data_IF_221974753928
#
_entry.id   IF_221974753928
#
_cell.length_a   1.000
_cell.length_b   1.000
_cell.length_c   1.000
_cell.angle_alpha   90.00
_cell.angle_beta   90.00
_cell.angle_gamma   90.00
#
_symmetry.space_group_name_H-M   'P 1'
#
loop_
_entity.id
_entity.type
_entity.pdbx_description
1 polymer ?
#
# COMPACT_ATOMS: atom_id res chain seq x y z
N UNK A 1 -33.81 105.40 49.23
CA UNK A 1 -34.63 104.36 50.57
C UNK A 1 -33.96 103.05 50.04
N UNK A 2 -33.45 102.67 50.81
CA UNK A 2 -32.79 100.88 50.87
C UNK A 2 -33.69 100.38 49.74
N UNK A 3 -33.52 98.87 49.43
CA UNK A 3 -32.96 97.90 49.99
C UNK A 3 -31.32 96.92 49.18
N UNK A 4 -30.99 96.32 49.95
CA UNK A 4 -29.79 95.05 49.18
C UNK A 4 -29.94 94.31 47.97
N UNK A 5 -29.34 94.04 47.24
CA UNK A 5 -29.31 92.49 46.94
C UNK A 5 -28.13 91.73 47.36
N UNK A 6 -28.41 90.72 47.56
CA UNK A 6 -27.77 89.23 47.98
C UNK A 6 -27.08 88.90 46.83
N UNK A 7 -26.04 88.24 46.91
CA UNK A 7 -25.07 86.90 46.31
C UNK A 7 -25.63 86.12 46.53
N UNK A 8 -26.55 85.21 45.72
CA UNK A 8 -26.35 83.40 46.04
C UNK A 8 -25.35 82.77 45.21
N UNK A 9 -24.63 81.88 45.70
CA UNK A 9 -23.65 81.04 45.08
C UNK A 9 -23.95 79.73 44.57
N UNK A 10 -23.30 79.46 43.32
CA UNK A 10 -24.17 78.20 42.59
C UNK A 10 -23.57 77.07 43.22
N UNK A 11 -24.02 75.58 43.06
CA UNK A 11 -24.07 74.30 43.37
C UNK A 11 -23.19 73.90 42.72
N UNK A 12 -22.23 72.87 42.55
CA UNK A 12 -21.56 71.59 41.70
C UNK A 12 -22.34 70.46 41.88
N UNK A 13 -22.83 70.02 40.43
CA UNK A 13 -23.53 68.48 40.38
C UNK A 13 -23.19 67.69 41.14
N UNK A 14 -24.22 66.85 41.44
CA UNK A 14 -23.76 65.87 42.21
C UNK A 14 -22.98 64.46 41.42
N UNK A 15 -22.32 63.59 42.59
CA UNK A 15 -21.26 62.26 41.65
C UNK A 15 -21.99 61.19 42.11
N UNK A 16 -21.78 60.77 40.67
CA UNK A 16 -22.62 59.31 40.35
C UNK A 16 -21.60 58.34 41.76
N UNK A 17 -22.87 57.72 42.31
CA UNK A 17 -22.75 56.90 43.57
C UNK A 17 -22.84 55.44 42.82
N UNK A 18 -21.57 54.63 43.15
CA UNK A 18 -22.00 53.30 42.87
C UNK A 18 -22.60 52.50 43.12
N UNK A 19 -23.59 51.94 42.22
CA UNK A 19 -24.75 50.90 42.82
C UNK A 19 -24.02 49.68 43.57
N UNK A 20 -24.39 49.71 44.99
CA UNK A 20 -24.00 48.61 45.50
C UNK A 20 -24.95 47.44 45.60
N UNK A 21 -24.60 46.37 44.89
CA UNK A 21 -25.67 45.62 45.29
C UNK A 21 -26.00 44.72 46.33
N UNK A 22 -27.43 44.68 46.50
CA UNK A 22 -27.83 43.71 47.52
C UNK A 22 -26.78 42.40 48.10
N UNK A 23 -26.92 42.51 49.55
CA UNK A 23 -25.89 41.84 49.74
C UNK A 23 -26.60 39.99 50.10
N UNK A 24 -28.16 39.85 49.67
CA UNK A 24 -28.85 38.65 49.07
C UNK A 24 -27.79 38.50 47.80
N UNK A 25 -28.15 39.49 47.03
CA UNK A 25 -27.58 39.20 45.24
C UNK A 25 -26.33 39.01 45.26
N UNK A 26 -25.50 40.00 46.10
CA UNK A 26 -23.77 38.76 46.38
C UNK A 26 -23.80 37.89 46.61
N UNK A 27 -24.36 37.46 47.87
CA UNK A 27 -24.40 35.94 47.95
C UNK A 27 -25.06 34.80 47.40
N UNK A 28 -26.08 34.91 46.63
CA UNK A 28 -26.74 34.21 45.06
C UNK A 28 -25.78 34.25 44.46
N UNK A 29 -25.09 34.66 43.65
CA UNK A 29 -23.84 34.67 42.86
C UNK A 29 -22.39 34.37 43.43
N UNK A 30 -22.25 34.24 44.80
CA UNK A 30 -21.86 33.11 45.45
C UNK A 30 -21.56 32.29 45.25
N UNK A 31 -22.62 31.61 45.59
CA UNK A 31 -23.62 30.06 45.49
C UNK A 31 -23.17 29.94 44.27
N UNK A 32 -23.64 30.54 43.42
CA UNK A 32 -23.86 30.38 41.73
C UNK A 32 -22.33 30.12 41.37
N UNK A 33 -21.20 30.85 41.61
CA UNK A 33 -19.92 30.91 41.64
C UNK A 33 -19.70 29.67 42.22
N UNK A 34 -19.79 29.10 43.23
CA UNK A 34 -18.99 27.79 43.81
C UNK A 34 -20.05 26.69 42.86
N UNK A 35 -21.18 26.66 42.69
CA UNK A 35 -21.80 25.77 41.91
C UNK A 35 -21.32 25.76 40.43
N UNK A 36 -20.98 26.77 39.96
CA UNK A 36 -20.22 26.12 38.48
C UNK A 36 -19.01 25.91 38.56
N UNK A 37 -18.18 26.32 39.35
CA UNK A 37 -16.61 25.59 39.66
C UNK A 37 -16.74 24.39 40.11
N UNK A 38 -17.82 23.52 41.00
CA UNK A 38 -18.08 22.22 41.25
C UNK A 38 -18.26 21.35 40.30
N UNK A 39 -19.10 22.16 39.31
CA UNK A 39 -20.16 21.39 38.16
C UNK A 39 -19.23 21.78 36.88
N UNK A 40 -18.54 22.14 36.61
CA UNK A 40 -17.13 22.25 35.51
C UNK A 40 -16.09 21.17 36.61
N UNK A 41 -15.96 20.87 36.95
CA UNK A 41 -14.87 20.22 38.00
C UNK A 41 -15.21 18.85 37.45
N UNK A 42 -16.34 18.76 38.29
CA UNK A 42 -16.68 17.34 37.91
C UNK A 42 -17.15 17.25 36.59
N UNK A 43 -17.95 17.76 35.78
CA UNK A 43 -17.68 17.57 34.10
C UNK A 43 -16.32 17.46 33.67
N UNK A 44 -15.85 17.87 33.88
CA UNK A 44 -14.19 18.12 33.63
C UNK A 44 -13.63 16.27 33.43
N UNK A 45 -14.02 16.03 34.95
CA UNK A 45 -12.98 14.63 35.41
C UNK A 45 -14.33 13.68 34.53
N UNK A 46 -15.51 13.68 34.48
CA UNK A 46 -16.42 13.05 33.62
C UNK A 46 -15.96 12.47 32.25
N UNK A 47 -15.71 13.92 31.92
CA UNK A 47 -15.09 13.87 30.40
C UNK A 47 -13.60 13.19 30.58
N UNK A 48 -12.95 13.35 31.03
CA UNK A 48 -11.33 12.62 31.25
C UNK A 48 -11.83 10.76 31.23
N UNK A 49 -12.73 10.91 32.03
CA UNK A 49 -13.14 9.09 32.28
C UNK A 49 -13.82 8.75 30.95
N UNK A 50 -14.48 9.71 30.09
CA UNK A 50 -15.25 9.00 28.61
C UNK A 50 -14.11 8.72 27.95
N UNK A 51 -13.04 9.67 27.84
CA UNK A 51 -12.53 9.83 26.67
C UNK A 51 -10.72 9.05 27.59
N UNK A 52 -10.84 8.54 28.20
CA UNK A 52 -9.75 7.35 28.62
C UNK A 52 -9.87 6.53 27.31
N UNK A 53 -11.04 5.85 27.33
CA UNK A 53 -10.75 4.58 26.79
C UNK A 53 -10.42 4.80 25.30
N UNK A 54 -10.73 6.04 24.58
CA UNK A 54 -10.31 6.32 23.52
C UNK A 54 -9.10 6.86 23.05
N UNK A 55 -8.09 7.38 24.01
CA UNK A 55 -7.31 8.06 24.08
C UNK A 55 -5.52 7.18 24.35
N UNK A 56 -6.58 5.80 24.39
CA UNK A 56 -5.53 4.82 24.92
C UNK A 56 -4.42 4.63 23.95
N UNK A 57 -4.90 4.72 22.81
CA UNK A 57 -4.09 4.53 21.40
C UNK A 57 -4.50 5.85 20.43
N UNK A 58 -3.24 6.05 19.88
CA UNK A 58 -3.69 7.05 18.33
C UNK A 58 -4.63 7.11 17.41
N UNK A 59 -5.30 5.56 17.05
CA UNK A 59 -6.68 5.64 16.18
C UNK A 59 -7.53 5.86 16.73
N UNK A 60 -7.63 6.66 18.37
CA UNK A 60 -8.93 7.24 18.84
C UNK A 60 -9.76 6.44 19.00
N UNK A 61 -9.46 4.95 19.06
CA UNK A 61 -10.80 3.84 18.84
C UNK A 61 -10.73 3.13 19.98
N UNK A 62 -11.69 2.79 21.16
CA UNK A 62 -12.33 1.90 22.29
C UNK A 62 -12.26 0.68 21.99
N UNK A 63 -11.55 0.01 23.32
CA UNK A 63 -10.72 -1.21 23.16
C UNK A 63 -10.21 -2.16 21.97
N UNK A 64 -9.59 -0.80 21.38
CA UNK A 64 -8.42 -1.49 20.20
C UNK A 64 -7.59 -3.19 20.12
N UNK A 65 -7.02 -3.18 21.31
CA UNK A 65 -6.69 -4.09 21.92
C UNK A 65 -7.58 -5.66 22.01
N UNK A 66 -8.73 -5.86 21.35
CA UNK A 66 -10.02 -6.58 21.40
C UNK A 66 -10.33 -6.58 19.71
N UNK A 67 -10.80 -5.32 19.45
CA UNK A 67 -11.10 -5.49 17.99
C UNK A 67 -10.62 -5.38 16.78
N UNK A 68 -9.05 -4.53 17.34
CA UNK A 68 -8.41 -4.70 16.18
C UNK A 68 -8.08 -5.88 15.36
N UNK A 69 -7.47 -6.95 16.28
CA UNK A 69 -7.20 -8.02 15.57
C UNK A 69 -8.83 -9.03 14.85
N UNK A 70 -10.04 -8.73 15.43
CA UNK A 70 -10.77 -8.78 14.78
C UNK A 70 -11.23 -8.24 13.22
N UNK A 71 -10.95 -7.06 13.69
CA UNK A 71 -11.20 -5.93 11.81
C UNK A 71 -9.95 -7.03 11.06
N UNK A 72 -8.88 -7.19 11.67
CA UNK A 72 -7.60 -7.63 10.83
C UNK A 72 -8.08 -9.10 10.40
N UNK A 73 -8.75 -10.06 10.78
CA UNK A 73 -9.18 -10.96 10.59
C UNK A 73 -10.57 -10.91 9.60
N UNK A 74 -11.21 -10.31 9.59
CA UNK A 74 -12.10 -9.72 8.65
C UNK A 74 -11.70 -9.95 7.44
N UNK A 75 -10.89 -8.71 7.06
CA UNK A 75 -10.04 -7.76 5.71
C UNK A 75 -9.00 -9.13 5.52
N UNK A 76 -8.38 -10.10 6.34
CA UNK A 76 -7.46 -11.27 5.67
C UNK A 76 -8.83 -12.30 4.51
N UNK A 77 -9.65 -12.51 5.49
CA UNK A 77 -10.37 -13.53 5.10
C UNK A 77 -11.03 -12.87 3.38
N UNK A 78 -12.05 -11.79 3.76
CA UNK A 78 -12.10 -10.74 2.27
C UNK A 78 -11.17 -10.88 1.43
N UNK A 79 -9.79 -10.73 1.36
CA UNK A 79 -8.47 -10.34 0.63
C UNK A 79 -8.23 -11.73 0.22
N UNK A 80 -8.30 -12.90 0.96
CA UNK A 80 -8.05 -14.28 0.29
C UNK A 80 -9.05 -14.81 -0.38
N UNK A 81 -10.51 -14.78 -0.36
CA UNK A 81 -12.34 -15.34 -1.04
C UNK A 81 -12.49 -14.12 -2.11
N UNK A 82 -12.73 -13.04 -1.95
CA UNK A 82 -13.16 -11.79 -3.12
C UNK A 82 -11.67 -11.16 -3.82
N UNK A 83 -10.86 -11.08 -3.02
CA UNK A 83 -9.58 -10.11 -3.67
C UNK A 83 -10.19 -8.58 -3.58
N UNK A 84 -9.74 -7.73 -4.59
CA UNK A 84 -10.24 -6.22 -4.68
C UNK A 84 -11.30 -5.93 -4.44
N UNK A 85 -12.01 -4.99 -3.73
CA UNK A 85 -13.00 -4.89 -3.50
C UNK A 85 -13.59 -4.11 -2.51
N UNK A 86 -15.09 -3.64 -2.34
CA UNK A 86 -15.22 -3.03 -1.26
C UNK A 86 -16.19 -3.97 0.13
N UNK A 87 -15.35 -4.26 0.80
CA UNK A 87 -16.44 -5.58 1.98
C UNK A 87 -17.31 -4.46 2.42
N UNK A 88 -18.24 -5.05 2.46
CA UNK A 88 -19.16 -5.18 3.55
C UNK A 88 -19.15 -5.59 4.65
N UNK A 89 -18.23 -5.28 5.82
CA UNK A 89 -17.43 -5.40 7.33
C UNK A 89 -18.83 -5.87 8.24
N UNK A 90 -20.33 -5.44 8.11
CA UNK A 90 -21.29 -5.48 8.49
C UNK A 90 -21.65 -6.55 8.27
N UNK A 91 -21.81 -7.10 7.04
CA UNK A 91 -22.60 -8.48 6.84
C UNK A 91 -22.72 -9.37 7.85
N UNK A 92 -23.47 -10.50 7.78
CA UNK A 92 -23.54 -11.44 8.23
C UNK A 92 -22.32 -12.13 8.39
N UNK A 93 -22.28 -12.26 7.24
CA UNK A 93 -20.90 -13.76 6.55
C UNK A 93 -19.32 -13.12 7.54
N UNK A 94 -19.71 -11.53 7.65
CA UNK A 94 -18.19 -11.89 8.77
C UNK A 94 -18.04 -11.61 9.99
N UNK A 95 -19.33 -12.18 10.60
CA UNK A 95 -19.61 -12.57 12.17
C UNK A 95 -18.66 -13.49 12.25
N UNK A 96 -18.36 -14.76 11.26
CA UNK A 96 -17.52 -15.65 11.11
C UNK A 96 -15.89 -15.73 10.72
N UNK A 97 -16.25 -14.78 10.04
CA UNK A 97 -14.30 -14.16 10.07
C UNK A 97 -13.03 -14.47 10.95
N UNK A 98 -13.99 -14.11 11.96
CA UNK A 98 -12.56 -14.02 13.36
C UNK A 98 -12.47 -15.73 13.76
N UNK A 99 -13.37 -16.23 13.26
CA UNK A 99 -13.05 -17.72 13.77
C UNK A 99 -12.48 -18.61 13.19
N UNK A 100 -11.93 -17.98 11.55
CA UNK A 100 -11.03 -17.98 10.81
C UNK A 100 -9.78 -17.72 10.72
N UNK A 101 -9.08 -17.53 11.87
CA UNK A 101 -8.29 -16.45 12.49
C UNK A 101 -6.87 -17.11 12.07
N UNK A 102 -5.83 -16.49 11.01
CA UNK A 102 -5.21 -17.67 10.63
C UNK A 102 -4.78 -16.54 9.24
N UNK A 103 -3.06 -16.02 9.22
CA UNK A 103 -2.68 -16.12 7.75
C UNK A 103 -2.19 -17.28 7.08
N UNK A 104 -3.34 -17.05 5.72
CA UNK A 104 -2.99 -18.44 4.38
C UNK A 104 -2.23 -18.04 4.00
N UNK A 105 -0.86 -18.87 4.67
CA UNK A 105 0.89 -19.42 3.63
C UNK A 105 0.11 -19.40 2.58
N UNK A 106 -0.70 -19.81 2.07
CA UNK A 106 -0.79 -19.82 0.23
C UNK A 106 -1.01 -18.92 -0.27
N UNK A 107 -1.48 -17.33 0.48
CA UNK A 107 -2.11 -16.40 -0.02
C UNK A 107 -0.95 -15.39 -0.71
N UNK A 108 0.45 -15.87 -0.54
CA UNK A 108 1.42 -14.70 -1.71
C UNK A 108 1.34 -15.26 -2.75
N UNK A 109 1.35 -16.91 -2.78
CA UNK A 109 1.21 -17.90 -4.27
C UNK A 109 -0.18 -17.51 -5.18
N UNK A 110 -1.28 -17.13 -4.50
CA UNK A 110 -2.25 -17.18 -5.13
C UNK A 110 -2.45 -15.69 -5.87
N UNK A 111 -2.03 -14.44 -4.75
CA UNK A 111 -2.05 -13.42 -5.25
C UNK A 111 -0.94 -13.17 -6.79
N UNK A 112 0.35 -13.95 -6.19
CA UNK A 112 1.13 -13.76 -7.33
C UNK A 112 1.19 -14.23 -8.52
N UNK A 113 0.37 -15.40 -8.90
CA UNK A 113 0.30 -16.57 -9.41
C UNK A 113 -1.07 -16.47 -10.44
N UNK A 114 -2.41 -15.49 -9.62
CA UNK A 114 -3.26 -15.30 -10.45
C UNK A 114 -3.85 -14.22 -10.18
N UNK A 115 -3.49 -13.15 -9.36
CA UNK A 115 -3.83 -11.87 -9.46
C UNK A 115 -3.24 -11.05 -9.83
N UNK A 116 -1.80 -10.83 -9.76
CA UNK A 116 -0.82 -10.06 -10.78
C UNK A 116 -0.20 -10.61 -11.76
N UNK A 117 -0.95 -10.95 -12.66
CA UNK A 117 -0.71 -11.73 -13.93
C UNK A 117 -1.04 -10.83 -14.91
N UNK A 118 -1.60 -9.26 -15.02
CA UNK A 118 -1.91 -8.26 -15.85
C UNK A 118 -0.34 -7.78 -16.46
N UNK A 119 -0.34 -7.81 -17.72
CA UNK A 119 0.61 -6.48 -18.38
C UNK A 119 1.61 -5.68 -17.60
N UNK A 120 0.27 -4.84 -17.05
CA UNK A 120 1.12 -3.46 -16.11
C UNK A 120 1.29 -4.18 -14.80
N UNK A 121 0.79 -4.85 -13.76
CA UNK A 121 1.07 -5.35 -12.49
C UNK A 121 2.65 -5.89 -13.26
N UNK A 122 3.00 -6.80 -14.10
CA UNK A 122 4.02 -7.61 -14.81
C UNK A 122 5.29 -5.82 -14.85
N UNK A 123 5.13 -5.23 -15.55
CA UNK A 123 6.02 -3.98 -16.04
C UNK A 123 6.31 -3.36 -14.63
N UNK A 124 5.17 -3.17 -13.52
CA UNK A 124 5.56 -2.68 -12.37
C UNK A 124 6.72 -3.40 -11.70
N UNK A 125 6.11 -4.78 -11.42
CA UNK A 125 6.78 -5.69 -10.38
C UNK A 125 8.25 -5.84 -10.76
N UNK A 126 8.81 -5.97 -12.14
CA UNK A 126 9.67 -5.98 -12.75
C UNK A 126 10.71 -4.88 -12.46
N UNK A 127 10.44 -3.54 -12.72
CA UNK A 127 10.83 -2.63 -12.35
C UNK A 127 11.11 -2.11 -10.77
N UNK A 128 10.54 -3.35 -10.36
CA UNK A 128 10.78 -2.71 -8.71
C UNK A 128 11.71 -4.14 -8.48
N UNK A 129 11.88 -4.87 -9.37
CA UNK A 129 12.74 -6.12 -8.87
C UNK A 129 14.00 -6.10 -8.75
N UNK A 130 14.93 -6.78 -7.37
CA UNK A 130 16.13 -6.42 -7.66
C UNK A 130 16.92 -7.03 -8.83
N UNK A 131 17.59 -6.48 -9.27
CA UNK A 131 18.62 -7.62 -10.25
C UNK A 131 19.48 -8.91 -9.79
N UNK A 132 19.30 -9.22 -8.39
CA UNK A 132 19.93 -10.77 -8.08
C UNK A 132 18.56 -11.58 -7.82
N UNK A 133 17.60 -11.03 -7.61
CA UNK A 133 16.32 -11.55 -7.67
C UNK A 133 16.06 -12.32 -9.02
N UNK A 134 16.28 -11.25 -10.57
CA UNK A 134 15.84 -11.66 -11.68
C UNK A 134 16.48 -13.41 -12.37
N UNK A 135 17.46 -13.65 -12.08
CA UNK A 135 18.03 -14.89 -12.41
C UNK A 135 16.83 -15.90 -11.35
N UNK A 136 16.51 -15.57 -10.28
CA UNK A 136 15.78 -16.31 -9.79
C UNK A 136 14.19 -16.73 -9.69
N UNK A 137 13.92 -15.85 -11.23
CA UNK A 137 11.93 -16.33 -11.72
C UNK A 137 12.19 -17.12 -12.08
N UNK A 138 10.82 -17.85 -11.75
CA UNK A 138 10.34 -19.27 -12.38
C UNK A 138 9.61 -19.13 -13.88
N UNK A 139 10.52 -18.52 -14.70
CA UNK A 139 10.03 -18.77 -16.11
C UNK A 139 10.47 -19.50 -16.91
N UNK A 140 10.63 -20.47 -18.20
CA UNK A 140 11.30 -21.15 -18.73
C UNK A 140 11.02 -20.67 -19.97
N UNK A 141 12.18 -19.83 -20.50
CA UNK A 141 11.96 -18.71 -21.61
C UNK A 141 11.92 -19.30 -22.89
N UNK A 142 11.11 -19.12 -23.51
CA UNK A 142 10.88 -20.03 -25.09
C UNK A 142 10.77 -18.91 -26.09
N UNK A 143 11.09 -17.76 -25.98
CA UNK A 143 11.78 -16.47 -26.86
C UNK A 143 12.44 -15.35 -26.48
N UNK A 144 13.85 -14.98 -27.21
CA UNK A 144 14.50 -14.22 -27.01
C UNK A 144 13.72 -12.61 -26.73
N UNK A 145 13.44 -12.56 -27.82
CA UNK A 145 12.60 -11.52 -28.38
C UNK A 145 10.86 -11.44 -28.78
N UNK A 146 10.89 -10.19 -28.19
CA UNK A 146 8.76 -10.33 -28.62
C UNK A 146 8.60 -10.49 -29.93
N UNK A 147 9.85 -10.61 -30.93
CA UNK A 147 8.53 -10.65 -32.17
C UNK A 147 9.02 -12.47 -32.27
N UNK A 148 9.80 -13.05 -31.72
CA UNK A 148 10.04 -14.50 -31.24
C UNK A 148 11.16 -15.00 -32.68
N UNK A 149 12.06 -14.45 -33.08
CA UNK A 149 13.23 -14.54 -33.69
C UNK A 149 14.13 -16.07 -33.44
N UNK A 150 14.65 -15.66 -32.25
CA UNK A 150 15.05 -16.66 -31.86
C UNK A 150 14.53 -17.68 -30.49
N UNK A 151 14.66 -18.67 -30.86
CA UNK A 151 13.77 -19.68 -29.86
C UNK A 151 14.77 -20.48 -28.67
N UNK A 152 14.66 -20.35 -27.71
CA UNK A 152 15.40 -20.19 -26.51
C UNK A 152 14.79 -21.96 -25.41
N UNK A 153 13.65 -22.56 -26.06
CA UNK A 153 13.55 -23.65 -25.48
C UNK A 153 14.24 -24.60 -25.23
N UNK A 154 14.63 -25.67 -24.93
CA UNK A 154 16.03 -26.52 -24.26
C UNK A 154 15.49 -27.75 -25.28
N UNK A 155 14.05 -28.16 -25.85
CA UNK A 155 14.30 -29.34 -26.84
C UNK A 155 12.80 -28.40 -27.44
N UNK A 156 13.03 -29.21 -29.03
CA UNK A 156 12.09 -29.17 -29.96
C UNK A 156 10.53 -29.15 -29.57
N UNK A 157 10.11 -30.59 -28.52
CA UNK A 157 9.17 -30.54 -28.31
C UNK A 157 8.70 -29.39 -26.97
N UNK A 158 9.50 -28.97 -26.39
CA UNK A 158 9.15 -27.77 -25.64
C UNK A 158 8.67 -26.66 -26.10
N UNK A 159 9.40 -26.26 -27.35
CA UNK A 159 9.54 -24.94 -28.02
C UNK A 159 8.15 -24.98 -28.73
N UNK A 160 7.65 -26.30 -29.10
CA UNK A 160 6.44 -26.74 -30.03
C UNK A 160 5.34 -26.65 -29.07
N UNK A 161 5.28 -27.01 -27.54
CA UNK A 161 4.61 -26.07 -26.68
C UNK A 161 4.21 -24.70 -26.35
N UNK A 162 5.61 -24.11 -26.24
CA UNK A 162 5.27 -22.81 -26.41
C UNK A 162 4.88 -21.95 -27.40
N UNK A 163 4.71 -22.21 -28.63
CA UNK A 163 3.73 -22.06 -29.75
C UNK A 163 2.89 -22.31 -29.57
N UNK A 164 1.98 -23.70 -29.18
CA UNK A 164 0.62 -24.00 -28.81
C UNK A 164 -0.08 -23.46 -27.80
N UNK A 165 0.68 -22.72 -26.25
CA UNK A 165 0.10 -22.68 -25.26
C UNK A 165 0.70 -21.22 -24.75
N UNK A 166 1.89 -20.74 -24.79
CA UNK A 166 2.37 -19.82 -24.29
C UNK A 166 2.98 -18.99 -24.83
N UNK A 167 2.68 -18.64 -26.51
CA UNK A 167 2.99 -17.38 -27.26
C UNK A 167 2.27 -15.79 -27.07
N UNK A 168 1.34 -16.59 -25.95
CA UNK A 168 0.73 -14.88 -25.66
C UNK A 168 1.08 -14.38 -24.33
N UNK A 169 1.82 -15.54 -23.70
CA UNK A 169 2.37 -15.20 -22.40
C UNK A 169 3.51 -14.30 -22.42
N UNK A 170 3.85 -12.86 -22.20
CA UNK A 170 4.97 -12.23 -21.73
C UNK A 170 6.14 -12.67 -21.00
N UNK A 171 5.58 -13.38 -20.44
CA UNK A 171 6.67 -13.96 -18.97
C UNK A 171 7.67 -14.80 -19.83
N UNK A 172 7.19 -16.03 -21.06
CA UNK A 172 8.25 -16.60 -21.20
C UNK A 172 9.12 -16.10 -23.08
N UNK A 173 9.09 -14.55 -22.70
CA UNK A 173 9.79 -13.77 -23.53
C UNK A 173 11.31 -13.12 -23.02
N UNK A 174 12.20 -13.49 -23.12
CA UNK A 174 13.31 -12.89 -22.28
C UNK A 174 13.36 -11.38 -22.66
N UNK A 175 12.89 -10.29 -23.47
CA UNK A 175 13.19 -9.16 -23.49
C UNK A 175 12.34 -8.51 -23.05
N UNK A 176 10.59 -8.98 -22.49
CA UNK A 176 9.83 -8.33 -21.59
C UNK A 176 11.05 -7.96 -20.33
N UNK A 177 11.64 -8.94 -19.56
CA UNK A 177 12.03 -9.03 -18.66
C UNK A 177 13.23 -7.91 -18.85
N UNK A 178 14.17 -8.00 -19.49
CA UNK A 178 15.16 -7.36 -19.97
C UNK A 178 15.60 -5.66 -19.90
N UNK A 179 14.07 -5.65 -20.62
CA UNK A 179 13.66 -4.37 -20.95
C UNK A 179 13.31 -3.66 -19.67
N UNK A 180 12.49 -4.41 -18.70
CA UNK A 180 12.08 -3.76 -17.38
C UNK A 180 12.76 -4.36 -16.14
N UNK A 181 13.84 -4.34 -16.32
CA UNK A 181 14.88 -4.06 -15.07
C UNK A 181 15.79 -3.77 -15.34
N UNK A 182 16.63 -2.99 -14.33
CA UNK A 182 17.61 -2.22 -14.36
C UNK A 182 18.47 -2.91 -15.12
N UNK A 183 19.09 -3.22 -16.47
CA UNK A 183 19.78 -4.17 -16.87
C UNK A 183 20.94 -3.65 -17.02
N UNK A 184 21.61 -2.98 -16.67
CA UNK A 184 23.17 -2.43 -16.88
C UNK A 184 23.46 -3.19 -15.64
N UNK A 185 23.04 -3.00 -14.26
CA UNK A 185 23.13 -3.59 -13.00
C UNK A 185 23.18 -5.30 -13.06
N UNK A 186 22.38 -5.21 -14.14
CA UNK A 186 21.88 -6.97 -13.71
C UNK A 186 23.01 -7.78 -14.96
N UNK A 187 23.49 -6.81 -15.57
CA UNK A 187 24.66 -7.86 -16.13
C UNK A 187 25.99 -7.71 -15.56
N UNK A 188 25.94 -6.77 -14.89
CA UNK A 188 27.64 -7.14 -13.83
C UNK A 188 27.20 -8.05 -12.72
N UNK A 189 25.88 -8.58 -12.20
CA UNK A 189 25.25 -9.40 -11.55
C UNK A 189 25.61 -10.81 -12.21
N UNK A 190 25.71 -10.95 -13.28
CA UNK A 190 25.53 -12.33 -14.43
C UNK A 190 26.71 -12.13 -14.29
N UNK A 191 28.17 -11.52 -14.00
CA UNK A 191 29.16 -11.75 -14.14
C UNK A 191 29.99 -12.30 -15.56
N UNK A 192 29.08 -11.96 -16.84
CA UNK A 192 29.61 -11.93 -18.16
C UNK A 192 28.52 -13.39 -18.66
N UNK A 193 27.77 -14.20 -18.05
CA UNK A 193 27.08 -15.34 -18.34
C UNK A 193 25.86 -15.14 -19.07
N UNK A 194 25.37 -13.78 -18.72
CA UNK A 194 24.40 -13.31 -20.12
C UNK A 194 25.03 -13.21 -21.78
N UNK A 195 26.07 -12.31 -21.50
CA UNK A 195 26.51 -12.36 -22.71
C UNK A 195 27.35 -13.12 -23.64
N UNK A 196 27.92 -14.52 -22.69
CA UNK A 196 28.44 -15.33 -23.55
C UNK A 196 27.61 -16.27 -23.89
N UNK A 197 26.70 -16.58 -22.99
CA UNK A 197 25.27 -17.88 -23.29
C UNK A 197 24.12 -17.25 -24.46
N UNK A 198 23.66 -15.81 -24.16
CA UNK A 198 22.49 -15.46 -24.69
C UNK A 198 23.02 -14.18 -25.67
N UNK A 199 23.62 -13.27 -24.97
CA UNK A 199 23.69 -11.56 -25.89
C UNK A 199 24.77 -12.18 -27.06
N UNK A 200 25.52 -12.39 -27.05
CA UNK A 200 26.93 -12.69 -28.23
C UNK A 200 26.20 -13.58 -29.36
N UNK A 201 25.75 -15.01 -28.74
CA UNK A 201 25.56 -15.91 -29.44
C UNK A 201 23.93 -14.97 -30.90
N UNK A 202 23.38 -14.14 -30.19
CA UNK A 202 22.40 -14.18 -30.45
C UNK A 202 22.60 -12.46 -31.61
N UNK A 203 23.60 -12.03 -31.21
CA UNK A 203 24.23 -10.40 -31.67
C UNK A 203 24.72 -10.78 -33.07
N UNK A 204 25.93 -12.10 -33.00
CA UNK A 204 26.71 -12.71 -34.25
C UNK A 204 26.03 -13.64 -35.17
N UNK A 205 24.64 -13.55 -34.93
CA UNK A 205 23.48 -14.51 -35.61
C UNK A 205 23.45 -13.81 -36.96
N UNK A 206 22.62 -12.32 -36.77
CA UNK A 206 22.39 -11.42 -37.99
C UNK A 206 22.32 -10.41 -37.54
N UNK A 207 22.54 -9.21 -38.46
CA UNK A 207 22.22 -7.54 -38.09
C UNK A 207 21.43 -7.83 -37.35
N UNK A 208 19.99 -8.22 -37.38
CA UNK A 208 18.77 -7.94 -36.34
C UNK A 208 19.10 -8.19 -35.14
N UNK A 209 20.37 -9.53 -34.45
CA UNK A 209 20.53 -9.96 -34.16
C UNK A 209 21.20 -8.66 -32.87
N UNK A 210 22.57 -8.14 -33.44
CA UNK A 210 23.33 -6.81 -33.51
C UNK A 210 22.53 -5.53 -32.81
N UNK A 211 21.40 -5.49 -33.97
CA UNK A 211 20.34 -4.13 -33.36
C UNK A 211 19.70 -4.49 -32.28
N UNK A 212 19.33 -6.19 -31.76
CA UNK A 212 18.65 -6.29 -30.83
C UNK A 212 19.23 -6.01 -29.36
N UNK A 213 20.41 -6.53 -29.41
CA UNK A 213 21.20 -6.31 -28.33
C UNK A 213 21.43 -4.90 -27.76
N UNK A 214 21.86 -4.04 -29.21
CA UNK A 214 22.03 -2.52 -29.04
C UNK A 214 21.23 -1.85 -28.11
N UNK A 215 19.72 -2.07 -28.85
CA UNK A 215 18.41 -2.02 -28.51
C UNK A 215 18.53 -2.12 -26.66
N UNK A 216 18.39 -3.32 -26.65
CA UNK A 216 18.51 -3.51 -25.31
C UNK A 216 19.21 -2.74 -23.99
N UNK A 217 20.88 -2.60 -24.90
CA UNK A 217 21.66 -2.09 -24.23
C UNK A 217 21.42 -0.26 -23.59
N UNK A 218 20.65 0.41 -25.06
CA UNK A 218 20.41 1.47 -24.90
C UNK A 218 19.32 2.06 -24.50
N UNK A 219 18.24 1.08 -24.14
CA UNK A 219 16.74 0.80 -23.73
C UNK A 219 16.63 1.77 -22.16
N UNK A 220 15.55 2.70 -22.21
CA UNK A 220 15.56 3.56 -21.00
C UNK A 220 13.97 3.20 -21.40
N UNK A 221 13.79 3.51 -19.84
CA UNK A 221 12.53 3.17 -19.50
C UNK A 221 11.53 3.71 -19.98
N UNK A 222 10.19 3.36 -20.75
CA UNK A 222 9.23 4.28 -20.80
C UNK A 222 8.55 4.34 -19.84
N UNK A 223 7.23 5.19 -19.94
CA UNK A 223 6.31 5.05 -19.28
C UNK A 223 5.48 4.03 -19.02
N UNK A 224 4.69 3.58 -18.22
CA UNK A 224 4.71 1.69 -17.98
C UNK A 224 3.33 1.00 -19.28
N UNK A 225 2.67 2.44 -19.42
CA UNK A 225 1.52 2.24 -20.39
C UNK A 225 1.91 1.72 -21.86
N UNK A 226 3.33 2.59 -22.02
CA UNK A 226 3.88 2.78 -23.89
C UNK A 226 4.52 1.02 -23.53
N UNK A 227 5.23 0.53 -22.78
CA UNK A 227 5.51 -0.83 -23.08
C UNK A 227 4.54 -1.40 -22.64
N UNK A 228 3.46 -1.68 -22.16
CA UNK A 228 2.56 -2.38 -21.89
C UNK A 228 1.70 -2.45 -23.31
N UNK A 229 1.57 -1.16 -24.12
CA UNK A 229 0.98 -1.04 -25.76
C UNK A 229 1.92 -1.97 -26.45
N UNK A 230 3.43 -1.66 -26.68
CA UNK A 230 4.10 -2.38 -26.98
C UNK A 230 4.51 -3.82 -26.90
N UNK A 231 4.09 -4.52 -25.68
CA UNK A 231 3.53 -5.73 -25.33
C UNK A 231 2.23 -6.37 -26.48
N UNK A 232 1.12 -5.86 -25.94
CA UNK A 232 -0.26 -5.65 -26.45
C UNK A 232 -0.14 -5.67 -28.40
N UNK A 233 0.75 -4.68 -28.51
CA UNK A 233 0.97 -5.00 -30.31
C UNK A 233 2.14 -6.22 -30.62
N UNK A 234 2.58 -6.89 -30.37
CA UNK A 234 3.55 -8.00 -30.38
C UNK A 234 2.56 -9.04 -29.83
N UNK A 235 1.24 -9.06 -29.23
CA UNK A 235 0.05 -9.99 -28.82
C UNK A 235 0.58 -10.61 -28.06
N UNK A 236 0.81 -10.22 -26.79
CA UNK A 236 0.54 -10.41 -25.37
C UNK A 236 0.12 -10.25 -24.63
N UNK A 237 -0.61 -11.13 -24.01
CA UNK A 237 -2.02 -10.52 -22.94
C UNK A 237 -2.24 -10.43 -21.71
N UNK A 238 -1.17 -11.20 -20.99
CA UNK A 238 -0.88 -11.85 -20.03
C UNK A 238 0.72 -11.67 -19.48
N UNK A 239 1.21 -11.91 -18.00
CA UNK A 239 2.30 -12.41 -17.89
C UNK A 239 1.97 -13.48 -16.62
N UNK A 240 2.08 -14.31 -16.67
CA UNK A 240 2.23 -15.61 -15.75
C UNK A 240 3.30 -16.41 -15.78
N UNK A 241 3.96 -16.22 -14.54
CA UNK A 241 5.42 -17.17 -13.84
C UNK A 241 4.83 -18.81 -13.75
N UNK A 242 5.96 -19.36 -13.94
CA UNK A 242 5.68 -21.00 -13.26
C UNK A 242 5.99 -20.88 -11.58
N UNK A 243 4.76 -21.90 -11.26
CA UNK A 243 5.32 -22.27 -10.10
C UNK A 243 6.66 -22.50 -9.50
N UNK A 244 6.98 -21.91 -8.60
CA UNK A 244 8.20 -22.17 -8.13
C UNK A 244 8.15 -22.45 -6.57
N UNK A 245 9.28 -23.37 -5.79
CA UNK A 245 9.21 -23.89 -4.40
C UNK A 245 10.84 -23.13 -3.97
N UNK A 246 11.49 -22.77 -4.96
CA UNK A 246 12.82 -22.17 -4.47
C UNK A 246 12.71 -20.48 -3.78
N UNK A 247 12.07 -19.87 -4.06
CA UNK A 247 11.31 -18.59 -2.73
C UNK A 247 10.28 -19.15 -2.35
N UNK A 248 9.97 -18.72 -1.07
CA UNK A 248 8.64 -18.25 -0.45
C UNK A 248 8.51 -17.12 -0.94
N UNK A 249 7.13 -16.77 -1.70
CA UNK A 249 6.48 -15.44 -1.67
C UNK A 249 6.20 -15.22 -0.26
N UNK A 250 6.85 -13.79 -0.32
CA UNK A 250 6.22 -12.68 1.25
C UNK A 250 5.18 -12.31 0.76
N UNK A 251 4.66 -11.21 1.68
CA UNK A 251 3.19 -10.64 1.40
C UNK A 251 3.03 -9.83 2.60
N UNK A 252 3.09 -8.49 2.03
CA UNK A 252 2.33 -7.32 3.31
C UNK A 252 1.16 -6.64 3.04
N UNK A 253 0.34 -6.57 4.07
CA UNK A 253 -0.71 -5.91 3.54
C UNK A 253 -1.05 -5.14 4.73
N UNK A 254 -1.85 -4.17 4.53
CA UNK A 254 -2.64 -2.94 5.56
C UNK A 254 -3.01 -1.98 5.26
N UNK A 255 -4.18 -1.47 6.16
CA UNK A 255 -5.40 -0.60 6.12
C UNK A 255 -4.52 0.52 6.31
N UNK A 256 -5.40 1.93 6.27
CA UNK A 256 -5.20 3.11 6.56
C UNK A 256 -6.82 3.46 7.18
N UNK A 257 -6.88 3.58 8.72
CA UNK A 257 -7.33 4.48 9.27
C UNK A 257 -7.57 5.80 9.72
N UNK A 258 -9.06 6.59 9.10
CA UNK A 258 -8.47 7.99 9.40
C UNK A 258 -9.72 8.08 10.67
N UNK A 259 -8.62 8.61 12.07
CA UNK A 259 -9.36 8.45 13.50
C UNK A 259 -10.41 10.22 13.17
N UNK A 260 -10.98 10.18 14.09
CA UNK A 260 -11.93 11.76 14.69
C UNK A 260 -11.42 12.85 14.09
N UNK A 261 -9.97 13.25 14.29
CA UNK A 261 -9.19 13.88 14.32
C UNK A 261 -8.40 14.71 12.44
N UNK A 262 -9.16 13.58 11.50
CA UNK A 262 -8.42 13.38 10.18
C UNK A 262 -7.08 12.73 10.00
N UNK A 263 -6.48 12.12 10.97
CA UNK A 263 -5.06 12.22 11.03
C UNK A 263 -5.38 10.43 10.42
N UNK A 264 -4.56 9.98 9.83
CA UNK A 264 -3.97 8.81 8.84
C UNK A 264 -3.41 7.88 9.62
N UNK A 265 -3.72 6.94 10.01
CA UNK A 265 -2.95 5.92 10.76
C UNK A 265 -3.12 4.43 9.71
N UNK A 266 -1.54 3.80 9.81
CA UNK A 266 -1.69 2.63 9.09
C UNK A 266 -1.25 1.40 10.05
N UNK A 267 -2.44 0.61 10.25
CA UNK A 267 -2.89 -0.49 11.00
C UNK A 267 -2.22 -2.15 9.81
N UNK A 268 -1.12 -2.58 10.12
CA UNK A 268 -1.09 -4.22 9.64
C UNK A 268 -2.11 -5.08 9.76
N UNK A 269 -2.21 -5.70 8.37
CA UNK A 269 -3.22 -7.16 8.29
C UNK A 269 -2.64 -8.33 8.40
N UNK A 270 -1.35 -8.26 7.85
CA UNK A 270 -0.86 -9.86 7.53
C UNK A 270 0.51 -9.33 6.93
N UNK A 271 1.42 -10.10 7.93
CA UNK A 271 2.75 -10.02 7.04
C UNK A 271 3.38 -11.87 6.92
N UNK A 272 4.11 -11.51 6.19
CA UNK A 272 4.44 -13.13 5.28
C UNK A 272 5.78 -12.63 5.07
N UNK A 273 7.18 -13.43 5.36
CA UNK A 273 8.41 -12.57 5.22
C UNK A 273 8.59 -13.50 4.02
N UNK A 274 9.52 -13.14 2.96
CA UNK A 274 9.85 -14.05 1.64
C UNK A 274 11.01 -14.93 2.45
N UNK A 275 10.77 -16.01 2.19
CA UNK A 275 11.83 -17.03 2.15
C UNK A 275 12.71 -17.52 0.91
N UNK A 276 14.54 -17.69 1.41
CA UNK A 276 15.10 -18.45 0.39
C UNK A 276 14.91 -19.60 0.75
N UNK A 277 14.80 -20.42 -0.27
CA UNK A 277 14.98 -21.51 -0.45
C UNK A 277 15.69 -22.24 -1.70
N UNK A 278 16.43 -21.93 -2.35
CA UNK A 278 16.72 -21.81 -4.09
C UNK A 278 17.83 -23.17 -4.01
N UNK A 279 18.56 -22.99 -3.22
CA UNK A 279 19.37 -24.47 -2.59
C UNK A 279 18.18 -25.50 -3.01
N UNK A 280 17.23 -25.61 -2.52
CA UNK A 280 16.52 -26.93 -2.54
C UNK A 280 15.00 -26.48 -3.31
N UNK A 281 15.45 -26.06 -4.16
CA UNK A 281 14.37 -25.89 -5.37
C UNK A 281 13.71 -26.94 -5.95
N UNK A 282 12.75 -26.87 -6.29
CA UNK A 282 11.81 -28.13 -7.73
C UNK A 282 11.42 -27.14 -8.24
N UNK A 283 11.31 -27.65 -9.77
CA UNK A 283 10.24 -27.05 -10.30
C UNK A 283 9.41 -28.22 -11.26
N UNK A 284 7.95 -27.14 -10.81
CA UNK A 284 7.21 -28.62 -11.47
C UNK A 284 7.09 -28.04 -13.13
#
# INVERSE_FOLDING_TARGET
MSPKTAFVEARPPSSLLPVVPSRRWAHMLEVAGIVYVVGSIALSVYALQLFYTYLATDFFWPDFATSAPVVAAMFNNVLTLKGAGNPDLLSPAMALAPSLAGINTGYPRKVMYSELTTLVSAVRGLRQLSTSKVVKMVTPYCWADLKKRWEMAYTVKRQARCWRHDATNGAVHLETVLRNIKFRAWLDNTQGKFASAIGTPIATSSTAGAAWLAALTAHVWSPESEEVDLWTAHGLDHFTLQYGTGIGIGCAESIQIENALGVRLTLPLKEIVTTNRWTFRTTG
#
